data_IF_377495779570
#
_entry.id   IF_377495779570
#
_cell.length_a   1.000
_cell.length_b   1.000
_cell.length_c   1.000
_cell.angle_alpha   90.00
_cell.angle_beta   90.00
_cell.angle_gamma   90.00
#
_symmetry.space_group_name_H-M   'P 1'
#
loop_
_entity.id
_entity.type
_entity.pdbx_description
1 polymer ?
#
# COMPACT_ATOMS: atom_id res chain seq x y z
N UNK A 1 -21.54 20.55 11.41
CA UNK A 1 -22.02 19.05 11.20
C UNK A 1 -20.95 18.48 9.76
N UNK A 2 -20.28 19.49 9.39
CA UNK A 2 -19.03 19.00 8.10
C UNK A 2 -17.90 18.18 8.53
N UNK A 3 -17.72 18.18 9.37
CA UNK A 3 -16.19 17.29 9.92
C UNK A 3 -16.79 16.06 10.20
N UNK A 4 -18.04 15.68 10.85
CA UNK A 4 -18.40 13.63 10.72
C UNK A 4 -18.53 13.58 9.36
N UNK A 5 -19.42 14.43 8.30
CA UNK A 5 -19.43 13.32 7.03
C UNK A 5 -18.11 13.16 6.10
N UNK A 6 -17.27 14.76 6.66
CA UNK A 6 -15.89 14.09 5.78
C UNK A 6 -15.48 12.98 6.66
N UNK A 7 -15.31 12.68 7.50
CA UNK A 7 -14.49 11.49 7.98
C UNK A 7 -15.03 10.04 7.55
N UNK A 8 -16.70 9.64 7.71
CA UNK A 8 -16.85 8.68 7.10
C UNK A 8 -16.75 8.40 5.36
N UNK A 9 -16.59 9.84 4.57
CA UNK A 9 -16.50 9.67 3.27
C UNK A 9 -15.02 9.07 3.21
N UNK A 10 -14.34 9.87 3.86
CA UNK A 10 -12.65 9.46 3.97
C UNK A 10 -12.53 7.71 4.45
N UNK A 11 -13.03 6.96 5.60
CA UNK A 11 -13.55 5.87 6.10
C UNK A 11 -13.94 4.85 4.51
N UNK A 12 -14.61 4.91 4.05
CA UNK A 12 -15.47 4.45 2.70
C UNK A 12 -14.18 4.43 1.72
N UNK A 13 -13.47 5.46 1.86
CA UNK A 13 -12.53 5.60 0.08
C UNK A 13 -11.45 5.02 0.93
N UNK A 14 -10.45 4.99 2.25
CA UNK A 14 -10.13 4.30 2.96
C UNK A 14 -9.98 2.19 2.65
N UNK A 15 -11.09 2.22 2.90
CA UNK A 15 -12.54 1.01 2.58
C UNK A 15 -12.09 0.09 1.36
N UNK A 16 -12.20 0.94 0.45
CA UNK A 16 -12.54 0.63 -1.27
C UNK A 16 -11.08 0.29 -1.79
N UNK A 17 -10.51 1.41 -1.39
CA UNK A 17 -8.75 1.85 -2.00
C UNK A 17 -7.81 0.84 -1.49
N UNK A 18 -7.66 0.49 -0.54
CA UNK A 18 -6.68 -0.89 0.36
C UNK A 18 -7.10 -1.64 -0.95
N UNK A 19 -8.25 -2.61 -0.84
CA UNK A 19 -8.64 -3.68 -1.23
C UNK A 19 -8.57 -3.51 -2.87
N UNK A 20 -9.15 -2.24 -3.08
CA UNK A 20 -8.68 -1.68 -4.93
C UNK A 20 -7.03 -2.49 -4.98
N UNK A 21 -6.37 -1.13 -4.06
CA UNK A 21 -4.99 -1.07 -4.72
C UNK A 21 -4.10 -2.91 -4.54
N UNK A 22 -4.65 -3.39 -3.50
CA UNK A 22 -4.18 -5.32 -3.58
C UNK A 22 -4.48 -5.92 -4.55
N UNK A 23 -5.98 -5.76 -5.12
CA UNK A 23 -6.84 -6.38 -6.67
C UNK A 23 -5.69 -5.63 -7.02
N UNK A 24 -5.33 -4.85 -7.80
CA UNK A 24 -4.43 -3.95 -9.13
C UNK A 24 -3.40 -4.92 -8.59
N UNK A 25 -2.50 -4.97 -7.50
CA UNK A 25 -1.14 -5.39 -7.67
C UNK A 25 -1.17 -6.70 -7.34
N UNK A 26 -2.33 -7.78 -7.37
CA UNK A 26 -2.40 -9.15 -7.83
C UNK A 26 -2.47 -9.40 -9.08
N UNK A 27 -3.75 -8.36 -9.71
CA UNK A 27 -3.66 -8.30 -11.06
C UNK A 27 -2.41 -8.06 -11.72
N UNK A 28 -1.39 -7.02 -11.59
CA UNK A 28 -0.44 -7.01 -12.21
C UNK A 28 0.98 -8.49 -11.83
N UNK A 29 0.91 -8.63 -10.82
CA UNK A 29 1.93 -9.49 -10.58
C UNK A 29 1.50 -10.55 -11.55
N UNK A 30 0.12 -11.40 -11.78
CA UNK A 30 -0.47 -12.35 -12.56
C UNK A 30 0.20 -11.57 -14.13
N UNK A 31 -0.23 -10.35 -14.62
CA UNK A 31 -0.01 -9.86 -15.43
C UNK A 31 1.26 -10.16 -16.43
N UNK A 32 2.33 -9.54 -14.97
CA UNK A 32 3.62 -10.05 -15.49
C UNK A 32 4.11 -11.18 -15.67
N UNK A 33 3.48 -12.23 -14.94
CA UNK A 33 3.79 -13.89 -14.87
C UNK A 33 3.44 -14.59 -15.78
N UNK A 34 2.43 -14.06 -16.79
CA UNK A 34 1.65 -14.35 -17.98
C UNK A 34 2.26 -13.97 -19.43
N UNK A 35 2.82 -12.52 -18.93
CA UNK A 35 3.06 -12.27 -20.35
C UNK A 35 4.68 -11.57 -20.87
N UNK A 36 5.64 -12.05 -19.37
CA UNK A 36 6.65 -12.01 -19.40
C UNK A 36 7.35 -13.59 -19.34
N UNK A 37 7.97 -13.91 -20.41
CA UNK A 37 9.03 -15.43 -20.71
C UNK A 37 9.89 -15.42 -19.39
N UNK A 38 10.88 -14.02 -19.41
CA UNK A 38 12.02 -14.35 -18.24
C UNK A 38 11.61 -14.24 -16.87
N UNK A 39 9.75 -13.94 -16.59
CA UNK A 39 9.46 -14.61 -15.56
C UNK A 39 9.00 -15.85 -15.01
N UNK A 40 8.80 -16.94 -16.15
CA UNK A 40 9.38 -18.42 -16.00
C UNK A 40 10.50 -18.46 -15.71
N UNK A 41 11.59 -18.07 -16.01
CA UNK A 41 12.98 -18.30 -15.59
C UNK A 41 13.48 -18.05 -14.82
N UNK A 42 13.06 -17.26 -13.98
CA UNK A 42 13.45 -16.36 -12.85
C UNK A 42 12.54 -16.25 -12.03
N UNK A 43 11.71 -17.33 -11.33
CA UNK A 43 10.54 -17.22 -10.66
C UNK A 43 10.54 -16.89 -9.26
N UNK A 44 11.54 -16.74 -8.58
CA UNK A 44 12.42 -16.76 -7.48
C UNK A 44 12.27 -14.98 -7.06
N UNK A 45 12.85 -14.60 -8.52
CA UNK A 45 13.40 -13.68 -8.57
C UNK A 45 12.42 -12.28 -8.29
N UNK A 46 11.54 -12.48 -9.16
CA UNK A 46 10.00 -12.02 -9.58
C UNK A 46 9.01 -12.11 -8.12
N UNK A 47 9.25 -13.38 -7.81
CA UNK A 47 8.02 -13.48 -6.31
C UNK A 47 9.04 -12.52 -5.35
N UNK A 48 10.19 -12.73 -5.02
CA UNK A 48 11.08 -12.21 -4.24
C UNK A 48 11.04 -10.35 -4.54
N UNK A 49 10.80 -9.93 -5.53
CA UNK A 49 10.22 -8.60 -5.32
C UNK A 49 9.47 -8.00 -5.28
N UNK A 50 8.16 -9.05 -6.08
CA UNK A 50 6.85 -9.17 -5.30
C UNK A 50 6.76 -9.25 -3.70
N UNK A 51 7.28 -10.01 -3.14
CA UNK A 51 6.78 -9.95 -1.63
C UNK A 51 7.93 -8.58 -0.79
N UNK A 52 9.05 -8.27 -1.58
CA UNK A 52 9.74 -7.12 -0.97
C UNK A 52 8.72 -5.97 -0.89
N UNK A 53 7.83 -5.85 -1.79
CA UNK A 53 6.39 -4.21 -1.83
C UNK A 53 5.42 -4.47 -0.33
N UNK A 54 5.01 -5.98 0.05
CA UNK A 54 3.93 -5.92 1.14
C UNK A 54 4.76 -5.52 2.35
N UNK A 55 6.09 -6.27 2.54
CA UNK A 55 7.21 -6.27 3.25
C UNK A 55 7.90 -4.69 3.73
N UNK A 56 8.12 -3.99 3.03
CA UNK A 56 8.44 -2.63 2.98
C UNK A 56 7.14 -1.81 2.98
N UNK A 57 5.92 -2.02 2.52
CA UNK A 57 4.70 -1.34 2.76
C UNK A 57 4.68 -1.66 4.43
N UNK A 58 4.71 -2.90 4.89
CA UNK A 58 4.37 -3.37 6.27
C UNK A 58 5.17 -2.23 7.03
N UNK A 59 6.67 -2.48 7.28
CA UNK A 59 7.81 -1.64 7.72
C UNK A 59 7.40 -0.23 7.53
N UNK A 60 7.01 0.29 6.65
CA UNK A 60 6.70 1.63 6.34
C UNK A 60 5.69 1.97 7.59
N UNK A 61 4.67 1.36 7.30
CA UNK A 61 3.34 1.47 8.41
C UNK A 61 3.87 1.10 9.98
N UNK A 62 4.54 0.47 10.20
CA UNK A 62 5.62 -0.20 11.13
C UNK A 62 5.91 0.72 11.72
N UNK A 63 6.97 0.98 11.38
CA UNK A 63 8.15 2.30 11.98
C UNK A 63 6.98 3.99 12.03
N UNK A 64 5.67 3.95 12.14
CA UNK A 64 5.20 5.17 12.07
C UNK A 64 5.93 6.57 11.81
N UNK A 65 4.60 6.96 11.77
CA UNK A 65 5.11 8.76 10.86
C UNK A 65 6.07 9.01 12.34
N UNK A 66 6.80 9.15 12.33
CA UNK A 66 8.08 9.64 13.22
C UNK A 66 7.25 11.26 13.72
N UNK A 67 6.38 11.14 14.72
CA UNK A 67 5.70 11.89 15.00
C UNK A 67 7.34 13.49 15.06
N UNK A 68 7.18 14.12 14.20
CA UNK A 68 7.66 15.51 14.45
C UNK A 68 7.01 16.62 15.68
N UNK A 69 6.72 16.61 16.77
CA UNK A 69 6.36 17.14 17.58
C UNK A 69 7.19 18.45 17.76
N UNK A 70 6.85 19.42 17.08
CA UNK A 70 7.00 20.69 17.17
C UNK A 70 5.77 21.89 16.53
N UNK A 71 5.48 23.09 17.59
CA UNK A 71 3.98 23.43 17.29
C UNK A 71 3.13 22.90 17.98
N UNK A 72 2.78 23.14 18.75
CA UNK A 72 2.07 24.29 19.18
C UNK A 72 2.22 24.52 20.79
N UNK A 73 3.56 24.86 21.52
CA UNK A 73 3.46 25.94 22.29
C UNK A 73 3.46 27.30 22.44
N UNK A 74 2.30 28.17 21.57
CA UNK A 74 2.01 29.28 22.00
C UNK A 74 0.81 29.75 22.06
N UNK A 75 0.44 30.12 23.21
CA UNK A 75 -0.13 30.97 24.29
C UNK A 75 -1.34 30.53 25.08
#
# INVERSE_FOLDING_TARGET
MSSIESNERLMLIIICVIPFAALLYCGLVFATLLTVPAAKTYPLIFGGVFALIPLVTGAAIWVGPRRSSSHDSVK
#
